data_IF_568881041052
#
_entry.id   IF_568881041052
#
_cell.length_a   1.000
_cell.length_b   1.000
_cell.length_c   1.000
_cell.angle_alpha   90.00
_cell.angle_beta   90.00
_cell.angle_gamma   90.00
#
_symmetry.space_group_name_H-M   'P 1'
#
loop_
_entity.id
_entity.type
_entity.pdbx_description
1 polymer ?
#
# COMPACT_ATOMS: atom_id res chain seq x y z
N UNK A 1 38.61 21.38 -8.19
CA UNK A 1 37.12 20.91 -8.44
C UNK A 1 37.03 21.07 -9.93
N UNK A 2 36.35 19.91 -10.43
CA UNK A 2 36.04 20.12 -11.67
C UNK A 2 35.17 20.90 -11.70
N UNK A 3 34.94 21.72 -13.13
CA UNK A 3 33.97 23.09 -13.47
C UNK A 3 32.49 21.42 -13.94
N UNK A 4 31.19 22.01 -13.33
CA UNK A 4 29.75 21.11 -13.89
C UNK A 4 29.68 21.92 -15.65
N UNK A 5 29.34 20.17 -15.47
CA UNK A 5 29.37 20.15 -17.11
C UNK A 5 27.81 20.05 -17.64
N UNK A 6 27.57 20.88 -18.43
CA UNK A 6 26.50 21.45 -18.99
C UNK A 6 26.11 21.05 -20.71
N UNK A 7 25.19 20.04 -20.55
CA UNK A 7 24.52 19.72 -22.31
C UNK A 7 22.93 20.29 -22.22
N UNK A 8 22.93 20.94 -23.18
CA UNK A 8 21.67 20.90 -24.04
C UNK A 8 20.70 19.99 -24.41
N UNK A 9 19.21 19.52 -23.95
CA UNK A 9 18.69 18.75 -24.56
C UNK A 9 17.73 19.20 -25.04
N UNK A 10 16.34 18.26 -25.95
CA UNK A 10 15.29 18.68 -26.18
C UNK A 10 14.34 18.10 -25.88
N UNK A 11 13.16 18.16 -25.07
CA UNK A 11 11.86 17.88 -24.51
C UNK A 11 11.64 16.83 -25.31
N UNK A 12 11.66 15.43 -25.53
CA UNK A 12 10.49 15.32 -26.13
C UNK A 12 9.26 14.26 -25.26
N UNK A 13 8.95 14.91 -24.35
CA UNK A 13 7.80 14.34 -23.42
C UNK A 13 7.74 15.05 -22.02
N UNK A 14 6.67 14.45 -21.30
CA UNK A 14 6.90 14.57 -19.83
C UNK A 14 6.01 13.35 -19.46
N UNK A 15 6.37 13.31 -18.18
CA UNK A 15 6.02 11.83 -17.63
C UNK A 15 5.71 12.16 -15.90
N UNK A 16 4.69 12.07 -15.51
CA UNK A 16 3.99 12.74 -14.14
C UNK A 16 3.54 11.64 -13.36
N UNK A 17 3.88 11.20 -12.22
CA UNK A 17 4.11 10.10 -11.18
C UNK A 17 2.93 10.73 -10.25
N UNK A 18 2.19 11.55 -10.33
CA UNK A 18 2.18 12.63 -9.31
C UNK A 18 2.37 12.89 -7.57
N UNK A 19 3.40 12.15 -7.59
CA UNK A 19 4.76 11.79 -6.53
C UNK A 19 5.70 13.15 -6.92
N UNK A 20 5.71 14.31 -6.49
CA UNK A 20 6.44 15.03 -6.51
C UNK A 20 8.13 14.58 -5.93
N UNK A 21 8.03 13.94 -5.44
CA UNK A 21 9.27 13.23 -4.78
C UNK A 21 9.81 12.86 -6.17
N UNK A 22 8.68 12.11 -6.91
CA UNK A 22 9.77 11.43 -8.32
C UNK A 22 10.11 12.51 -9.15
N UNK A 23 8.80 13.10 -9.49
CA UNK A 23 8.88 14.12 -10.31
C UNK A 23 9.72 15.58 -10.83
N UNK A 24 10.00 15.79 -9.29
CA UNK A 24 11.12 17.33 -9.46
C UNK A 24 12.47 16.18 -9.43
N UNK A 25 12.49 15.10 -9.06
CA UNK A 25 14.17 14.15 -8.77
C UNK A 25 14.73 13.60 -10.28
N UNK A 26 13.95 13.49 -10.88
CA UNK A 26 14.28 12.01 -12.20
C UNK A 26 14.26 13.02 -13.47
N UNK A 27 15.29 12.99 -14.08
CA UNK A 27 15.17 13.00 -15.76
C UNK A 27 15.46 11.84 -16.43
N UNK A 28 14.91 11.53 -17.57
CA UNK A 28 15.42 10.56 -18.54
C UNK A 28 16.14 11.01 -19.87
N UNK A 29 17.21 10.30 -19.86
CA UNK A 29 18.07 10.58 -21.32
C UNK A 29 18.82 9.31 -21.84
N UNK A 30 18.96 9.58 -23.12
CA UNK A 30 19.54 8.64 -23.85
C UNK A 30 20.84 7.91 -23.27
N UNK A 31 21.40 6.83 -23.06
CA UNK A 31 22.43 6.36 -21.89
C UNK A 31 23.79 6.75 -22.55
N UNK A 32 23.50 7.09 -23.99
CA UNK A 32 25.12 7.68 -24.66
C UNK A 32 25.12 8.73 -24.29
N UNK A 33 24.30 9.51 -23.99
CA UNK A 33 24.51 11.22 -23.55
C UNK A 33 24.11 11.44 -22.31
N UNK A 34 23.75 10.60 -21.40
CA UNK A 34 23.92 10.29 -20.32
C UNK A 34 25.93 10.27 -19.96
N UNK A 35 26.33 9.19 -20.41
CA UNK A 35 27.64 8.76 -20.26
C UNK A 35 28.62 9.59 -20.82
N UNK A 36 28.20 10.65 -21.79
CA UNK A 36 29.03 11.87 -22.37
C UNK A 36 29.12 12.89 -20.97
N UNK A 37 28.05 13.10 -20.26
CA UNK A 37 27.59 13.91 -19.30
C UNK A 37 28.45 13.71 -17.77
N UNK A 38 28.32 12.85 -17.62
CA UNK A 38 28.59 11.88 -16.48
C UNK A 38 30.38 11.75 -16.78
N UNK A 39 30.85 11.60 -17.91
CA UNK A 39 32.19 10.92 -17.83
C UNK A 39 32.09 9.85 -17.54
N UNK A 40 31.20 8.84 -17.64
CA UNK A 40 31.02 7.43 -17.67
C UNK A 40 31.51 6.69 -18.96
N UNK A 41 32.98 6.01 -18.61
CA UNK A 41 33.66 5.52 -19.50
C UNK A 41 32.97 4.38 -20.97
N UNK A 42 33.10 4.44 -22.21
CA UNK A 42 32.00 3.72 -22.53
C UNK A 42 31.88 2.17 -22.39
N UNK A 43 30.69 2.14 -22.28
CA UNK A 43 30.38 0.67 -21.99
C UNK A 43 30.09 0.16 -20.68
N UNK A 44 30.28 1.39 -19.34
CA UNK A 44 30.00 1.51 -18.12
C UNK A 44 28.79 1.87 -17.62
N UNK A 45 28.15 1.43 -16.45
CA UNK A 45 26.62 1.69 -16.04
C UNK A 45 26.82 1.64 -14.66
N UNK A 46 26.63 2.89 -13.80
CA UNK A 46 26.21 2.97 -12.14
C UNK A 46 25.45 1.88 -11.21
N UNK A 47 24.42 1.73 -11.99
CA UNK A 47 23.41 0.98 -11.49
C UNK A 47 22.75 0.54 -12.59
N UNK A 48 22.02 -1.33 -12.67
CA UNK A 48 21.98 -1.76 -13.37
C UNK A 48 20.47 -2.43 -12.70
N UNK A 49 18.65 -1.74 -13.04
CA UNK A 49 17.99 -2.46 -12.58
C UNK A 49 17.05 -3.70 -13.14
N UNK A 50 17.20 -4.45 -12.14
CA UNK A 50 16.30 -6.03 -13.09
C UNK A 50 15.05 -5.98 -12.61
N UNK A 51 13.74 -6.12 -13.12
CA UNK A 51 12.92 -6.56 -13.65
C UNK A 51 12.72 -7.64 -12.81
N UNK A 52 11.86 -8.40 -11.96
CA UNK A 52 11.21 -10.03 -11.61
C UNK A 52 9.82 -10.21 -11.85
N UNK A 53 9.88 -10.97 -12.73
CA UNK A 53 7.99 -11.49 -12.72
C UNK A 53 7.09 -11.84 -11.40
N UNK A 54 8.38 -12.09 -10.55
CA UNK A 54 7.57 -12.37 -8.91
C UNK A 54 8.66 -11.92 -8.26
N UNK A 55 8.34 -10.43 -7.48
CA UNK A 55 8.76 -9.64 -6.69
C UNK A 55 9.40 -10.44 -5.37
N UNK A 56 8.36 -11.49 -4.69
CA UNK A 56 8.70 -12.01 -3.50
C UNK A 56 10.45 -12.96 -3.63
N UNK A 57 10.80 -13.11 -4.98
CA UNK A 57 12.21 -13.68 -5.05
C UNK A 57 13.25 -12.53 -5.41
N UNK A 58 12.80 -11.14 -5.03
CA UNK A 58 13.72 -10.51 -4.79
C UNK A 58 15.13 -10.58 -3.74
N UNK A 59 14.78 -10.91 -2.76
CA UNK A 59 15.64 -10.98 -2.06
C UNK A 59 16.84 -12.41 -2.20
N UNK A 60 16.00 -13.50 -2.69
CA UNK A 60 17.08 -14.55 -3.35
C UNK A 60 17.62 -14.40 -4.29
N UNK A 61 17.00 -13.60 -4.95
CA UNK A 61 17.94 -13.46 -5.95
C UNK A 61 19.27 -12.37 -5.99
N UNK A 62 18.96 -11.33 -4.86
CA UNK A 62 19.96 -10.39 -4.90
C UNK A 62 21.19 -10.71 -4.04
N UNK A 63 20.71 -12.05 -3.26
CA UNK A 63 21.37 -12.68 -2.39
C UNK A 63 22.52 -13.59 -3.62
N UNK A 64 21.98 -14.46 -4.23
CA UNK A 64 22.01 -15.13 -5.38
C UNK A 64 23.65 -14.24 -6.69
N UNK A 65 23.26 -12.41 -6.67
CA UNK A 65 23.88 -11.66 -7.49
C UNK A 65 24.62 -11.49 -6.54
N UNK A 66 24.79 -11.30 -5.37
CA UNK A 66 25.86 -10.82 -4.16
C UNK A 66 26.89 -12.00 -4.00
N UNK A 67 26.93 -13.45 -3.92
CA UNK A 67 27.23 -14.25 -3.94
C UNK A 67 27.97 -14.58 -4.83
N UNK A 68 27.76 -14.37 -6.59
CA UNK A 68 28.30 -14.49 -7.41
C UNK A 68 29.11 -13.53 -8.12
N UNK A 69 28.75 -11.96 -7.74
CA UNK A 69 29.54 -11.22 -8.22
C UNK A 69 30.75 -10.80 -7.52
N UNK A 70 30.61 -10.57 -5.94
CA UNK A 70 30.96 -10.07 -4.79
C UNK A 70 31.51 -8.51 -5.05
N UNK A 71 32.29 -7.96 -4.41
CA UNK A 71 32.33 -6.73 -4.39
C UNK A 71 33.23 -6.29 -5.88
N UNK A 72 32.90 -5.21 -6.09
CA UNK A 72 32.28 -3.76 -5.64
C UNK A 72 30.75 -4.25 -5.65
N UNK A 73 29.90 -4.72 -6.56
CA UNK A 73 28.51 -5.17 -7.06
C UNK A 73 27.77 -5.41 -5.63
N UNK A 74 27.13 -4.43 -5.47
CA UNK A 74 26.05 -4.58 -4.38
C UNK A 74 24.71 -4.37 -4.54
N UNK A 75 23.70 -5.54 -4.79
CA UNK A 75 22.14 -5.70 -5.07
C UNK A 75 21.99 -5.31 -4.15
N UNK A 76 20.64 -4.41 -4.36
CA UNK A 76 20.00 -4.09 -3.39
C UNK A 76 18.86 -4.07 -3.86
N UNK A 77 17.58 -4.95 -3.12
CA UNK A 77 15.92 -4.57 -3.64
C UNK A 77 15.10 -3.73 -3.18
N UNK A 78 14.24 -3.64 -4.14
CA UNK A 78 13.57 -2.79 -3.71
C UNK A 78 12.61 -2.11 -2.58
N UNK A 79 12.71 -3.32 -1.62
CA UNK A 79 12.49 -3.35 -0.27
C UNK A 79 13.53 -2.58 0.31
N UNK A 80 14.23 -2.55 0.16
CA UNK A 80 16.03 -1.92 0.70
C UNK A 80 16.21 -0.38 0.12
N UNK A 81 16.14 -0.12 -1.05
CA UNK A 81 15.52 1.23 -1.58
C UNK A 81 14.86 2.07 -0.74
N UNK A 82 13.67 1.61 -0.98
CA UNK A 82 12.16 2.15 -0.27
C UNK A 82 11.77 1.57 1.00
N UNK A 83 13.03 1.32 2.03
CA UNK A 83 12.75 1.10 3.38
C UNK A 83 11.46 1.58 4.29
N UNK A 84 11.56 2.71 3.73
CA UNK A 84 10.68 3.82 4.78
C UNK A 84 9.82 3.67 4.31
N UNK A 85 9.09 3.75 2.90
CA UNK A 85 7.48 3.50 2.22
C UNK A 85 6.92 2.59 2.55
N UNK A 86 8.00 1.34 1.99
CA UNK A 86 7.94 -0.18 2.93
C UNK A 86 7.16 -0.46 4.25
N UNK A 87 8.14 0.69 5.07
CA UNK A 87 7.87 0.36 6.39
C UNK A 87 6.39 0.93 7.04
N UNK A 88 6.14 1.87 6.32
CA UNK A 88 4.86 2.98 6.33
C UNK A 88 3.66 1.96 5.71
N UNK A 89 4.11 1.10 4.68
CA UNK A 89 2.66 0.41 4.20
C UNK A 89 2.99 -1.06 5.05
N UNK A 90 3.88 -1.34 5.73
CA UNK A 90 4.06 -2.47 6.48
C UNK A 90 3.32 -1.97 8.01
N UNK A 91 3.09 -1.30 8.82
CA UNK A 91 2.97 -0.26 9.73
C UNK A 91 1.12 -0.35 8.92
N UNK A 92 0.67 0.15 8.09
CA UNK A 92 -0.73 0.60 7.92
C UNK A 92 -1.75 -0.85 7.58
N UNK A 93 -1.08 -1.84 6.90
CA UNK A 93 -1.73 -3.54 7.01
C UNK A 93 -1.63 -4.12 8.24
N UNK A 94 -0.54 -3.35 9.35
CA UNK A 94 -0.89 -4.00 10.49
C UNK A 94 -1.77 -3.59 11.03
N UNK A 95 -2.12 -2.49 11.17
CA UNK A 95 -3.31 -1.37 11.98
C UNK A 95 -4.82 -1.20 11.33
N UNK A 96 -4.78 -1.51 10.06
CA UNK A 96 -6.20 -1.78 9.48
C UNK A 96 -6.84 -2.90 9.87
N UNK A 97 -6.31 -4.01 10.29
CA UNK A 97 -7.92 -4.77 10.71
C UNK A 97 -7.86 -4.64 11.79
N UNK A 98 -7.08 -4.07 13.19
CA UNK A 98 -7.19 -3.29 14.31
C UNK A 98 -8.44 -2.77 14.19
N UNK A 99 -8.49 -1.53 13.01
CA UNK A 99 -9.24 -0.11 13.31
C UNK A 99 -10.76 -1.23 12.59
N UNK A 100 -10.32 -1.79 11.47
CA UNK A 100 -11.88 -2.51 10.73
C UNK A 100 -12.68 -3.15 12.58
N UNK A 101 -11.87 -3.82 13.14
CA UNK A 101 -12.39 -4.77 14.13
C UNK A 101 -12.95 -4.13 15.27
N UNK A 102 -12.28 -2.43 15.93
CA UNK A 102 -13.07 -1.63 16.95
C UNK A 102 -14.37 -1.16 16.29
N UNK A 103 -14.29 -0.54 14.65
CA UNK A 103 -15.76 -0.53 14.08
C UNK A 103 -16.71 -1.91 14.04
N UNK A 104 -16.79 -2.78 14.02
CA UNK A 104 -17.46 -4.13 13.86
C UNK A 104 -17.82 -3.97 15.32
N UNK A 105 -17.48 -3.94 16.26
CA UNK A 105 -17.71 -4.06 17.94
C UNK A 105 -18.84 -3.15 18.19
N UNK A 106 -18.14 -1.70 17.96
CA UNK A 106 -19.18 -0.59 17.71
C UNK A 106 -20.26 -0.62 17.03
N UNK A 107 -20.10 -1.30 16.02
CA UNK A 107 -21.74 -1.57 14.64
C UNK A 107 -22.60 -2.85 15.56
N UNK A 108 -21.86 -3.55 16.06
CA UNK A 108 -22.61 -5.28 17.00
C UNK A 108 -23.63 -4.48 18.69
N UNK A 109 -22.82 -3.28 19.12
CA UNK A 109 -23.09 -3.11 20.05
C UNK A 109 -24.12 -2.20 19.82
N UNK A 110 -24.39 -1.35 18.76
CA UNK A 110 -25.23 -0.75 18.03
C UNK A 110 -26.46 -1.48 17.82
N UNK A 111 -26.05 -2.54 17.24
CA UNK A 111 -27.29 -3.30 16.32
C UNK A 111 -28.40 -4.47 17.84
N UNK A 112 -27.37 -4.88 18.48
CA UNK A 112 -27.67 -4.89 20.03
C UNK A 112 -28.31 -4.41 21.02
N UNK A 113 -28.34 -2.90 20.67
CA UNK A 113 -29.38 -2.00 21.22
C UNK A 113 -30.52 -1.44 20.48
N UNK A 114 -30.25 -1.40 19.48
CA UNK A 114 -31.51 -1.30 18.20
C UNK A 114 -32.75 -2.29 18.76
N UNK A 115 -31.85 -3.53 18.71
CA UNK A 115 -32.67 -4.58 18.52
C UNK A 115 -33.50 -4.89 20.14
N UNK A 116 -32.72 -4.89 21.09
CA UNK A 116 -33.37 -4.40 22.82
C UNK A 116 -34.33 -3.49 22.77
N UNK A 117 -34.38 -1.92 22.19
CA UNK A 117 -35.12 -1.21 22.16
C UNK A 117 -36.43 -1.78 21.07
N UNK A 118 -36.07 -2.15 20.48
CA UNK A 118 -37.66 -3.20 19.50
C UNK A 118 -38.72 -4.46 20.36
N UNK A 119 -37.64 -4.83 20.56
CA UNK A 119 -37.88 -6.13 21.65
C UNK A 119 -38.79 -5.45 22.51
N UNK A 120 -38.50 -4.81 23.36
CA UNK A 120 -39.24 -4.19 24.38
C UNK A 120 -40.63 -3.50 23.70
N UNK A 121 -40.46 -2.69 22.99
CA UNK A 121 -41.71 -1.74 22.86
C UNK A 121 -42.67 -3.22 21.86
N UNK A 122 -42.14 -4.10 21.46
CA UNK A 122 -42.94 -5.45 21.06
C UNK A 122 -44.07 -5.80 22.55
N UNK A 123 -42.56 -6.22 23.07
CA UNK A 123 -43.42 -7.04 24.16
C UNK A 123 -44.50 -6.11 25.31
N UNK A 124 -44.25 -4.83 25.17
CA UNK A 124 -45.03 -3.95 25.17
C UNK A 124 -46.79 -3.83 24.97
N UNK A 125 -46.37 -3.97 23.40
CA UNK A 125 -47.70 -4.13 22.56
C UNK A 125 -48.10 -5.42 22.77
N UNK A 126 -47.69 -6.75 22.98
CA UNK A 126 -47.99 -8.09 23.26
C UNK A 126 -48.71 -8.05 24.39
N UNK A 127 -48.73 -7.12 25.47
CA UNK A 127 -48.97 -6.84 27.07
C UNK A 127 -50.80 -6.32 26.78
N UNK A 128 -50.94 -5.40 25.81
CA UNK A 128 -51.68 -4.52 25.64
C UNK A 128 -52.45 -5.57 24.72
N UNK A 129 -52.19 -6.13 23.44
CA UNK A 129 -53.21 -7.22 23.26
C UNK A 129 -53.85 -8.26 23.71
N UNK A 130 -53.01 -8.72 24.79
CA UNK A 130 -53.37 -9.77 25.74
C UNK A 130 -54.34 -9.17 26.59
N UNK A 131 -54.67 -8.08 27.09
CA UNK A 131 -55.64 -7.10 27.94
C UNK A 131 -56.99 -7.11 27.05
N UNK A 132 -56.78 -7.38 26.46
CA UNK A 132 -57.80 -7.01 24.83
C UNK A 132 -58.40 -8.10 24.96
N UNK A 133 -57.84 -9.30 25.01
CA UNK A 133 -58.67 -10.44 25.38
C UNK A 133 -57.88 -11.59 23.74
N UNK A 134 -56.39 -11.06 23.79
CA UNK A 134 -55.80 -12.00 22.38
C UNK A 134 -55.30 -13.08 23.38
N UNK A 135 -55.84 -14.52 22.32
CA UNK A 135 -55.10 -15.45 22.40
C UNK A 135 -53.79 -15.91 22.64
N UNK A 136 -52.80 -16.71 23.33
CA UNK A 136 -51.69 -16.34 22.97
C UNK A 136 -51.08 -17.44 21.51
N UNK A 137 -51.93 -18.08 21.39
CA UNK A 137 -51.84 -18.91 19.61
C UNK A 137 -51.74 -17.90 18.92
N UNK A 138 -52.89 -16.59 18.88
CA UNK A 138 -52.57 -15.81 17.95
C UNK A 138 -51.27 -15.01 17.86
N UNK A 139 -51.08 -14.51 19.20
CA UNK A 139 -49.82 -13.45 19.18
C UNK A 139 -48.61 -14.41 18.99
N UNK A 140 -48.36 -15.77 18.73
CA UNK A 140 -46.84 -16.38 18.58
C UNK A 140 -47.05 -16.54 16.70
N UNK A 141 -48.14 -16.47 16.05
CA UNK A 141 -48.01 -16.57 14.76
C UNK A 141 -47.78 -15.20 13.76
N UNK A 142 -47.32 -13.94 14.83
CA UNK A 142 -46.86 -12.67 14.33
C UNK A 142 -45.83 -12.49 14.64
#
# INVERSE_FOLDING_TARGET
MQAPRVKQFHINGIFETSLADFDDLYVFTGIDATRDLTSTGANKATRLDLTLDRVARADSVAAQIREQFGFPVNAATIYQVFSGLFAWVNLQESITPLVIGVIILVAAFNIISTLLMLMVEKTREMGVLRSLGASGKGIQRL
#
